data_IF_905558249901
#
_entry.id   IF_905558249901
#
_cell.length_a   1.000
_cell.length_b   1.000
_cell.length_c   1.000
_cell.angle_alpha   90.00
_cell.angle_beta   90.00
_cell.angle_gamma   90.00
#
_symmetry.space_group_name_H-M   'P 1'
#
loop_
_entity.id
_entity.type
_entity.pdbx_description
1 polymer ?
#
# COMPACT_ATOMS: atom_id res chain seq x y z
N UNK A 1 11.14 17.95 26.85
CA UNK A 1 9.62 18.72 27.15
C UNK A 1 9.10 18.50 25.79
N UNK A 2 7.78 17.94 25.71
CA UNK A 2 6.68 17.85 24.01
C UNK A 2 6.88 19.53 24.31
N UNK A 3 7.03 19.72 22.99
CA UNK A 3 6.80 21.12 22.54
C UNK A 3 4.89 21.12 22.53
N UNK A 4 4.14 21.96 23.29
CA UNK A 4 3.12 22.75 23.48
C UNK A 4 2.45 23.08 22.25
N UNK A 5 1.56 22.38 21.83
CA UNK A 5 0.69 23.10 20.36
C UNK A 5 1.48 23.09 19.20
N UNK A 6 1.92 22.40 18.29
CA UNK A 6 1.81 22.30 17.02
C UNK A 6 0.61 21.09 16.61
N UNK A 7 0.04 21.86 16.12
CA UNK A 7 -1.50 21.00 15.34
C UNK A 7 -0.61 19.58 13.76
N UNK A 8 -0.74 18.84 13.93
CA UNK A 8 -0.23 18.59 12.76
C UNK A 8 -1.06 18.74 11.40
N UNK A 9 -0.31 18.32 10.16
CA UNK A 9 -1.21 18.86 9.40
C UNK A 9 -2.64 18.59 8.79
N UNK A 10 -2.96 17.12 9.03
CA UNK A 10 -4.43 16.66 8.97
C UNK A 10 -5.26 17.70 10.28
N UNK A 11 -4.84 17.42 10.84
CA UNK A 11 -5.56 18.22 11.96
C UNK A 11 -6.00 19.83 11.49
N UNK A 12 -4.93 20.49 11.31
CA UNK A 12 -4.35 21.68 10.64
C UNK A 12 -5.73 21.84 9.49
N UNK A 13 -5.89 21.03 8.61
CA UNK A 13 -6.83 21.00 7.29
C UNK A 13 -8.19 20.44 8.23
N UNK A 14 -8.40 20.56 9.02
CA UNK A 14 -10.01 19.31 9.83
C UNK A 14 -9.98 18.22 8.80
N UNK A 15 -8.69 17.80 8.54
CA UNK A 15 -8.62 16.00 8.12
C UNK A 15 -8.83 14.94 9.08
N UNK A 16 -8.23 15.21 10.11
CA UNK A 16 -8.03 13.85 11.02
C UNK A 16 -8.78 13.22 11.05
N UNK A 17 -10.44 14.06 11.73
CA UNK A 17 -11.71 13.73 12.37
C UNK A 17 -12.20 12.28 10.97
N UNK A 18 -11.93 13.23 9.70
CA UNK A 18 -12.67 12.63 8.59
C UNK A 18 -11.41 11.13 8.44
N UNK A 19 -10.28 11.13 8.69
CA UNK A 19 -9.76 9.72 8.36
C UNK A 19 -9.72 9.24 9.49
N UNK A 20 -10.21 9.25 10.79
CA UNK A 20 -10.43 8.30 11.83
C UNK A 20 -11.98 7.51 11.67
N UNK A 21 -12.58 8.57 11.11
CA UNK A 21 -13.78 7.99 10.67
C UNK A 21 -13.85 7.00 9.45
N UNK A 22 -13.29 7.27 8.73
CA UNK A 22 -12.99 5.98 7.55
C UNK A 22 -12.33 5.05 8.15
N UNK A 23 -11.31 5.26 8.94
CA UNK A 23 -10.79 4.46 9.74
C UNK A 23 -11.82 3.14 10.39
N UNK A 24 -12.40 4.25 11.24
CA UNK A 24 -13.64 3.31 11.98
C UNK A 24 -14.55 2.72 11.53
N UNK A 25 -15.47 3.31 10.25
CA UNK A 25 -16.12 2.67 9.04
C UNK A 25 -15.51 1.20 8.69
N UNK A 26 -14.16 1.05 8.36
CA UNK A 26 -13.65 -0.07 7.38
C UNK A 26 -13.36 -0.79 8.47
N UNK A 27 -12.77 -0.47 9.61
CA UNK A 27 -12.93 -1.56 10.47
C UNK A 27 -14.02 -2.48 11.18
N UNK A 28 -15.02 -1.70 10.75
CA UNK A 28 -16.33 -2.14 10.75
C UNK A 28 -17.02 -2.83 9.95
N UNK A 29 -16.52 -3.32 8.57
CA UNK A 29 -16.71 -3.64 7.51
C UNK A 29 -17.72 -3.23 6.38
N UNK A 30 -17.72 -1.89 6.48
CA UNK A 30 -18.34 -0.63 5.84
C UNK A 30 -17.78 -0.37 4.44
N UNK A 31 -18.89 -0.51 3.42
CA UNK A 31 -18.19 -0.37 1.90
C UNK A 31 -17.96 1.42 1.71
N UNK A 32 -17.56 1.78 1.29
CA UNK A 32 -17.26 3.23 0.59
C UNK A 32 -18.01 3.30 -0.55
N UNK A 33 -18.63 4.67 -1.00
CA UNK A 33 -19.32 5.26 -2.23
C UNK A 33 -18.97 6.29 -1.90
N UNK A 34 -18.86 7.39 -3.12
CA UNK A 34 -18.56 8.59 -3.14
C UNK A 34 -16.93 9.38 -2.91
N UNK A 35 -16.18 8.36 -2.71
CA UNK A 35 -14.95 8.79 -1.68
C UNK A 35 -14.04 10.11 -2.76
N UNK A 36 -14.78 10.22 -4.08
CA UNK A 36 -14.29 11.40 -5.03
C UNK A 36 -14.82 12.63 -3.91
N UNK A 37 -15.60 13.25 -3.41
CA UNK A 37 -16.64 13.90 -2.77
C UNK A 37 -15.55 14.75 -1.57
N UNK A 38 -14.58 13.45 -0.74
CA UNK A 38 -13.57 13.85 0.10
C UNK A 38 -12.19 13.93 -0.33
N UNK A 39 -12.27 13.21 -1.57
CA UNK A 39 -10.83 13.29 -2.60
C UNK A 39 -10.37 14.34 -2.95
N UNK A 40 -11.97 15.03 -3.45
CA UNK A 40 -11.81 16.66 -4.32
C UNK A 40 -12.45 17.58 -3.39
N UNK A 41 -12.56 17.51 -2.15
CA UNK A 41 -12.62 18.94 -0.82
C UNK A 41 -11.46 19.18 -0.99
N UNK A 42 -11.72 20.59 -0.79
CA UNK A 42 -10.59 21.79 -0.24
C UNK A 42 -9.61 21.17 0.38
N UNK A 43 -9.96 20.92 1.87
CA UNK A 43 -8.86 20.91 2.67
C UNK A 43 -8.09 19.41 2.65
N UNK A 44 -8.68 19.07 1.56
CA UNK A 44 -8.39 17.61 1.21
C UNK A 44 -7.08 17.95 0.45
N UNK A 45 -7.32 18.68 -0.71
CA UNK A 45 -6.59 18.85 -1.61
C UNK A 45 -5.52 20.05 -1.01
N UNK A 46 -5.65 20.62 -0.19
CA UNK A 46 -4.49 21.79 0.42
C UNK A 46 -3.63 21.00 1.58
N UNK A 47 -4.10 20.10 1.79
CA UNK A 47 -3.32 19.13 2.30
C UNK A 47 -2.18 18.09 1.78
N UNK A 48 -2.73 17.97 0.89
CA UNK A 48 -1.77 16.68 -0.43
C UNK A 48 -0.96 17.47 -1.07
N UNK A 49 -1.35 18.88 -1.19
CA UNK A 49 -0.38 19.71 -1.51
C UNK A 49 0.81 20.17 -0.96
N UNK A 50 0.26 20.11 0.31
CA UNK A 50 1.36 20.49 1.85
C UNK A 50 1.88 19.30 1.99
N UNK A 51 1.60 18.33 1.86
CA UNK A 51 2.34 17.07 2.21
C UNK A 51 2.99 16.75 0.53
N UNK A 52 2.63 16.88 -0.23
CA UNK A 52 3.21 16.84 -1.88
C UNK A 52 4.57 17.88 -1.65
N UNK A 53 4.56 19.22 -1.30
CA UNK A 53 5.49 19.98 -0.84
C UNK A 53 6.71 19.85 -0.18
N UNK A 54 6.48 18.60 0.65
CA UNK A 54 7.16 18.75 1.51
C UNK A 54 8.38 17.24 1.38
N UNK A 55 8.02 16.31 -0.26
CA UNK A 55 8.52 15.20 -0.50
C UNK A 55 9.72 16.13 -1.44
N UNK A 56 10.83 15.20 -1.19
CA UNK A 56 12.01 15.46 -1.42
C UNK A 56 11.84 15.61 -3.22
N UNK A 57 11.01 14.74 -3.61
CA UNK A 57 10.89 14.12 -4.99
C UNK A 57 10.45 15.02 -5.79
N UNK A 58 9.34 15.86 -4.76
CA UNK A 58 8.63 17.28 -5.49
C UNK A 58 9.44 18.34 -6.44
N UNK A 59 10.74 18.32 -6.68
CA UNK A 59 11.63 19.29 -7.88
C UNK A 59 11.84 18.33 -8.78
N UNK A 60 11.37 16.95 -8.55
CA UNK A 60 11.64 16.40 -9.93
C UNK A 60 10.38 16.45 -11.00
N UNK A 61 11.30 17.13 -12.27
CA UNK A 61 10.23 16.94 -13.41
C UNK A 61 9.44 15.75 -13.69
N UNK A 62 8.41 15.76 -13.86
CA UNK A 62 7.95 14.76 -15.15
C UNK A 62 8.42 14.76 -16.57
N UNK A 63 7.73 14.29 -17.64
CA UNK A 63 7.63 14.51 -19.18
C UNK A 63 7.07 15.58 -19.61
N UNK A 64 6.22 16.85 -18.55
CA UNK A 64 5.60 18.24 -18.79
C UNK A 64 7.27 19.11 -18.34
N UNK A 65 7.79 18.57 -17.87
CA UNK A 65 8.87 19.24 -17.41
C UNK A 65 8.79 20.25 -15.94
N UNK A 66 7.46 20.09 -15.39
CA UNK A 66 6.88 21.00 -13.92
C UNK A 66 6.82 20.09 -13.15
N UNK A 67 7.49 20.90 -11.90
CA UNK A 67 7.45 20.75 -10.72
C UNK A 67 6.91 21.43 -9.41
N UNK A 68 6.99 21.32 -8.48
CA UNK A 68 6.74 21.75 -7.27
C UNK A 68 6.79 23.34 -7.00
N UNK A 69 7.84 23.81 -7.76
CA UNK A 69 8.20 25.21 -7.88
C UNK A 69 7.04 25.64 -8.89
N UNK A 70 6.58 25.46 -9.85
CA UNK A 70 5.71 26.04 -10.26
C UNK A 70 4.00 25.83 -10.16
N UNK A 71 3.77 25.25 -9.06
CA UNK A 71 2.69 24.73 -8.63
C UNK A 71 2.34 26.23 -7.21
N UNK A 72 3.97 26.61 -6.60
CA UNK A 72 3.88 27.00 -5.60
C UNK A 72 3.33 29.20 -5.90
N UNK A 73 2.84 29.06 -7.19
CA UNK A 73 2.95 30.27 -8.08
C UNK A 73 1.46 30.41 -8.31
N UNK A 74 0.50 29.35 -7.87
CA UNK A 74 -0.51 29.54 -7.67
C UNK A 74 -1.15 29.44 -6.49
N UNK A 75 -2.36 30.46 -6.49
CA UNK A 75 -3.42 30.57 -5.08
C UNK A 75 -3.80 29.39 -4.86
N UNK A 76 -4.00 28.76 -3.72
CA UNK A 76 -5.04 27.47 -3.13
C UNK A 76 -6.08 27.32 -4.07
N UNK A 77 -6.67 28.18 -4.84
CA UNK A 77 -8.25 28.21 -5.17
C UNK A 77 -8.32 27.60 -6.58
N UNK A 78 -7.06 27.97 -7.14
CA UNK A 78 -6.43 27.56 -8.30
C UNK A 78 -6.27 26.13 -8.06
N UNK A 79 -5.26 26.14 -7.54
CA UNK A 79 -5.35 24.49 -7.20
C UNK A 79 -6.12 23.59 -7.09
N UNK A 80 -7.30 23.81 -6.03
CA UNK A 80 -8.28 23.19 -5.66
C UNK A 80 -9.15 22.91 -7.25
N UNK A 81 -9.32 23.63 -7.85
CA UNK A 81 -9.78 24.15 -9.27
C UNK A 81 -9.43 23.16 -10.36
N UNK A 82 -8.13 23.34 -10.28
CA UNK A 82 -7.49 22.36 -11.32
C UNK A 82 -7.42 20.63 -10.86
N UNK A 83 -7.36 20.36 -9.15
CA UNK A 83 -7.44 18.88 -9.47
C UNK A 83 -8.83 18.68 -9.59
N UNK A 84 -9.83 19.46 -9.14
CA UNK A 84 -11.28 19.08 -9.68
C UNK A 84 -11.80 19.08 -10.31
N UNK A 85 -11.14 19.60 -11.79
CA UNK A 85 -11.19 19.57 -12.96
C UNK A 85 -10.34 17.78 -13.52
N UNK A 86 -9.12 18.00 -12.92
CA UNK A 86 -8.34 16.67 -12.87
C UNK A 86 -9.81 15.18 -12.74
N UNK A 87 -10.16 15.86 -11.65
CA UNK A 87 -10.65 14.74 -10.92
C UNK A 87 -12.16 14.18 -11.61
N UNK A 88 -12.52 14.86 -12.42
CA UNK A 88 -14.12 15.41 -13.07
C UNK A 88 -13.79 14.75 -14.59
N UNK A 89 -12.66 14.33 -15.25
CA UNK A 89 -12.35 14.19 -16.41
C UNK A 89 -10.79 13.48 -16.55
N UNK A 90 -10.33 13.03 -15.53
CA UNK A 90 -9.07 12.31 -15.37
C UNK A 90 -8.37 11.67 -16.66
N UNK A 91 -7.12 12.52 -16.53
CA UNK A 91 -6.32 12.03 -17.94
C UNK A 91 -4.84 12.02 -17.57
N UNK A 92 -4.34 10.52 -17.36
CA UNK A 92 -3.11 11.08 -16.83
C UNK A 92 -2.05 11.28 -17.93
N UNK A 93 -0.84 12.36 -18.03
CA UNK A 93 0.23 12.15 -18.46
C UNK A 93 1.46 11.16 -18.45
N UNK A 94 1.68 11.04 -19.81
CA UNK A 94 3.22 10.10 -19.61
C UNK A 94 3.93 9.84 -18.68
N UNK A 95 4.51 8.90 -18.25
CA UNK A 95 5.19 8.82 -16.97
C UNK A 95 6.86 8.85 -17.22
N UNK A 96 7.57 9.43 -17.08
CA UNK A 96 8.75 9.76 -17.57
C UNK A 96 9.73 8.45 -16.49
N UNK A 97 10.31 7.91 -17.15
CA UNK A 97 11.14 6.77 -17.11
C UNK A 97 12.37 6.94 -16.78
N UNK A 98 12.85 6.54 -15.81
CA UNK A 98 14.27 7.02 -15.27
C UNK A 98 15.01 5.94 -14.21
N UNK A 99 16.60 5.15 -14.87
CA UNK A 99 16.92 4.24 -14.27
C UNK A 99 17.93 4.59 -13.50
N UNK A 100 17.86 4.07 -12.33
CA UNK A 100 18.70 4.09 -10.65
C UNK A 100 19.45 2.65 -10.51
N UNK A 101 21.12 3.09 -10.51
CA UNK A 101 22.13 1.95 -9.79
C UNK A 101 21.23 1.18 -8.77
N UNK A 102 21.54 0.31 -8.23
CA UNK A 102 20.48 -1.07 -7.57
C UNK A 102 21.96 -1.11 -6.89
N UNK A 103 22.00 -0.31 -5.39
CA UNK A 103 23.23 -0.74 -4.40
C UNK A 103 23.62 -2.35 -4.61
N UNK A 104 24.86 -2.12 -4.71
CA UNK A 104 25.45 -3.58 -4.58
C UNK A 104 25.19 -4.35 -5.63
N UNK A 105 24.93 -3.79 -6.85
CA UNK A 105 24.69 -4.59 -7.87
C UNK A 105 24.83 -3.44 -9.88
N UNK A 106 25.31 -4.25 -10.60
CA UNK A 106 25.56 -3.56 -11.82
C UNK A 106 24.09 -3.23 -12.26
N UNK A 107 22.76 -4.09 -12.24
CA UNK A 107 21.51 -3.65 -11.81
C UNK A 107 20.91 -2.72 -12.29
N UNK A 108 20.52 -1.91 -13.00
CA UNK A 108 19.39 -0.87 -12.59
C UNK A 108 18.28 -0.95 -12.62
N UNK A 109 17.33 -0.22 -11.51
CA UNK A 109 16.25 -0.08 -11.03
C UNK A 109 15.27 0.97 -12.00
N UNK A 110 14.08 0.44 -13.16
CA UNK A 110 13.18 1.35 -13.69
C UNK A 110 12.53 2.05 -12.66
N UNK A 111 12.65 3.63 -12.68
CA UNK A 111 11.86 4.30 -12.09
C UNK A 111 10.98 4.76 -13.01
N UNK A 112 9.35 4.95 -12.41
CA UNK A 112 8.23 5.96 -13.30
C UNK A 112 7.75 7.11 -12.58
N UNK A 113 8.28 8.37 -13.05
CA UNK A 113 8.08 9.48 -12.87
C UNK A 113 7.07 10.60 -13.64
N UNK A 114 5.82 9.94 -12.64
CA UNK A 114 4.73 10.93 -13.27
C UNK A 114 4.68 12.32 -13.12
N UNK A 115 4.36 13.46 -14.16
CA UNK A 115 3.69 14.68 -13.45
C UNK A 115 3.32 14.76 -12.64
N UNK A 116 3.88 16.24 -11.88
CA UNK A 116 3.59 16.70 -10.52
C UNK A 116 1.71 16.81 -10.44
N UNK A 117 1.34 16.96 -11.26
CA UNK A 117 -0.50 17.42 -11.31
C UNK A 117 -0.64 16.08 -10.94
N UNK A 118 -0.52 14.97 -11.86
CA UNK A 118 -0.60 13.58 -11.46
C UNK A 118 -0.15 13.20 -9.84
N UNK A 119 0.49 13.48 -9.87
CA UNK A 119 1.11 13.02 -8.16
C UNK A 119 0.84 13.92 -7.26
N UNK A 120 -0.26 14.96 -7.33
CA UNK A 120 -1.09 15.56 -6.58
C UNK A 120 -2.03 14.68 -6.27
N UNK A 121 -2.77 14.66 -7.75
CA UNK A 121 -3.78 14.08 -7.36
C UNK A 121 -4.07 12.40 -6.62
N UNK A 122 -2.91 12.00 -7.12
CA UNK A 122 -2.30 10.76 -6.29
C UNK A 122 -2.10 11.11 -4.97
N UNK A 123 -1.48 11.81 -4.60
CA UNK A 123 -1.54 12.55 -3.21
C UNK A 123 -3.27 12.24 -2.40
N UNK A 124 -3.85 13.29 -3.22
CA UNK A 124 -5.42 13.23 -2.93
C UNK A 124 -6.41 12.58 -2.13
N UNK A 125 -5.84 10.97 -3.48
CA UNK A 125 -6.25 9.77 -2.74
C UNK A 125 -5.84 8.78 -2.22
N UNK A 126 -3.73 8.68 -2.32
CA UNK A 126 -3.78 8.13 -0.82
C UNK A 126 -4.43 8.11 0.23
N UNK A 127 -4.18 9.87 0.64
CA UNK A 127 -4.29 10.22 1.77
C UNK A 127 -5.81 9.96 2.65
N UNK A 128 -7.04 9.54 1.48
CA UNK A 128 -8.32 9.11 1.68
C UNK A 128 -8.44 7.55 1.72
N UNK A 129 -7.44 7.03 0.94
CA UNK A 129 -7.70 5.59 0.77
C UNK A 129 -6.48 4.70 2.23
N UNK A 130 -5.24 5.63 2.33
CA UNK A 130 -4.56 4.92 3.43
C UNK A 130 -5.78 4.64 4.76
N UNK A 131 -6.29 5.25 5.09
CA UNK A 131 -7.41 5.10 6.72
C UNK A 131 -8.35 3.76 6.37
N UNK A 132 -8.87 3.51 5.19
CA UNK A 132 -9.94 2.53 4.23
C UNK A 132 -9.24 1.45 4.76
N UNK A 133 -7.79 1.77 3.63
CA UNK A 133 -6.64 0.18 3.79
C UNK A 133 -6.12 -0.41 4.97
N UNK A 134 -6.01 0.13 5.98
CA UNK A 134 -4.98 0.27 6.75
C UNK A 134 -5.61 -1.10 7.90
N UNK A 135 -6.88 -0.80 8.74
CA UNK A 135 -7.85 -1.69 9.28
C UNK A 135 -7.46 -3.23 8.65
N UNK A 136 -7.40 -3.02 7.04
CA UNK A 136 -7.93 -5.08 6.71
C UNK A 136 -6.26 -4.92 6.55
N UNK A 137 -5.16 -4.51 6.46
CA UNK A 137 -4.40 -4.87 6.88
C UNK A 137 -3.57 -6.00 7.92
N UNK A 138 -2.83 -7.14 6.93
CA UNK A 138 -2.60 -8.06 8.14
C UNK A 138 -1.90 -7.71 9.16
N UNK A 139 -1.87 -7.87 10.83
CA UNK A 139 -0.28 -6.96 11.45
C UNK A 139 0.81 -7.03 11.49
N UNK A 140 1.08 -8.54 10.62
CA UNK A 140 2.44 -8.82 10.43
C UNK A 140 2.97 -8.30 8.79
N UNK A 141 2.33 -7.39 8.48
CA UNK A 141 2.51 -6.51 7.28
C UNK A 141 3.24 -4.98 7.63
N UNK A 142 4.64 -5.13 7.59
CA UNK A 142 5.04 -3.60 8.06
C UNK A 142 5.80 -2.68 7.19
N UNK A 143 5.86 -3.27 5.49
CA UNK A 143 6.46 -2.18 4.57
C UNK A 143 5.40 -1.25 4.33
N UNK A 144 6.07 0.55 4.12
CA UNK A 144 5.31 1.46 3.59
C UNK A 144 3.28 1.56 4.25
N UNK A 145 3.48 1.62 6.10
CA UNK A 145 2.68 1.59 6.33
C UNK A 145 3.22 2.29 7.29
N UNK A 146 2.09 3.79 7.83
CA UNK A 146 2.24 4.93 9.25
C UNK A 146 2.47 3.90 10.15
N UNK A 147 3.73 4.16 11.32
CA UNK A 147 4.03 3.79 12.36
C UNK A 147 4.65 1.93 12.74
N UNK A 148 5.16 1.92 11.57
CA UNK A 148 5.09 0.60 11.17
C UNK A 148 7.18 0.86 10.39
N UNK A 149 7.90 -0.51 11.39
CA UNK A 149 9.13 0.20 10.46
C UNK A 149 9.95 -1.48 9.98
N UNK A 150 11.01 -1.56 9.35
CA UNK A 150 11.86 -2.77 8.86
C UNK A 150 12.50 -3.12 10.73
N UNK A 151 12.43 -2.46 11.94
CA UNK A 151 13.10 -2.71 13.05
C UNK A 151 11.89 -3.68 13.81
N UNK A 152 10.45 -3.24 13.54
CA UNK A 152 9.61 -3.94 13.81
C UNK A 152 9.16 -5.44 13.49
N UNK A 153 9.64 -5.53 11.78
CA UNK A 153 9.45 -7.00 11.06
C UNK A 153 10.75 -7.50 11.76
N UNK A 154 12.14 -7.03 11.79
CA UNK A 154 12.81 -8.07 12.62
C UNK A 154 12.25 -8.14 14.00
N UNK A 155 12.22 -7.35 15.03
CA UNK A 155 11.78 -7.67 16.28
C UNK A 155 10.76 -8.66 15.84
N UNK A 156 9.89 -9.03 15.49
CA UNK A 156 8.58 -9.76 15.39
C UNK A 156 9.19 -11.49 14.68
N UNK A 157 10.59 -11.50 14.04
CA UNK A 157 11.14 -12.60 14.19
C UNK A 157 11.66 -12.98 14.79
N UNK A 158 12.26 -12.12 15.55
CA UNK A 158 13.43 -12.23 16.78
C UNK A 158 12.73 -12.95 18.08
N UNK A 159 11.06 -12.49 18.33
CA UNK A 159 10.27 -12.82 19.01
C UNK A 159 10.10 -14.41 18.45
N UNK A 160 9.66 -14.76 17.31
CA UNK A 160 9.39 -16.15 16.95
C UNK A 160 10.36 -17.33 16.70
N UNK A 161 11.63 -16.53 16.97
CA UNK A 161 12.57 -17.85 17.22
C UNK A 161 13.13 -17.78 17.91
N UNK A 162 13.18 -17.01 19.66
CA UNK A 162 13.63 -16.91 20.67
C UNK A 162 12.44 -17.31 21.54
N UNK A 163 11.46 -16.91 21.54
CA UNK A 163 10.33 -17.44 22.85
C UNK A 163 9.45 -18.61 21.98
N UNK A 164 9.14 -18.38 20.77
CA UNK A 164 8.01 -19.55 20.20
C UNK A 164 8.84 -20.77 19.62
N UNK A 165 10.19 -20.41 19.48
CA UNK A 165 11.43 -21.81 19.01
C UNK A 165 10.78 -21.89 17.24
N UNK A 166 10.27 -21.28 16.19
CA UNK A 166 10.15 -21.16 15.20
C UNK A 166 11.42 -21.06 14.20
N UNK A 167 12.33 -21.92 13.96
CA UNK A 167 14.10 -22.06 13.87
C UNK A 167 13.95 -22.07 12.62
N UNK A 168 13.04 -22.02 11.53
CA UNK A 168 12.82 -22.58 10.10
C UNK A 168 12.61 -21.57 9.24
N UNK A 169 12.89 -21.34 8.21
CA UNK A 169 12.41 -19.96 7.64
C UNK A 169 11.90 -20.11 5.95
N UNK A 170 11.22 -19.88 5.69
CA UNK A 170 10.67 -19.78 4.53
C UNK A 170 11.32 -18.59 3.31
N UNK A 171 12.33 -18.05 2.81
CA UNK A 171 12.50 -17.15 2.37
C UNK A 171 12.26 -16.51 1.40
N UNK A 172 11.26 -15.51 0.88
CA UNK A 172 10.69 -15.14 -0.32
C UNK A 172 10.70 -13.67 -0.63
N UNK A 173 11.18 -13.74 -1.90
CA UNK A 173 11.85 -12.52 -2.23
C UNK A 173 10.99 -12.77 -4.01
N UNK A 174 9.71 -11.57 -4.31
CA UNK A 174 9.57 -11.50 -5.53
C UNK A 174 9.98 -10.78 -6.70
N UNK A 175 10.47 -11.62 -7.26
CA UNK A 175 10.95 -11.45 -8.63
C UNK A 175 10.25 -9.96 -9.57
N UNK A 176 10.64 -9.05 -9.54
CA UNK A 176 10.05 -7.90 -10.05
C UNK A 176 8.73 -7.80 -9.88
N UNK A 177 8.37 -7.53 -8.18
CA UNK A 177 7.04 -7.76 -8.18
C UNK A 177 5.70 -6.32 -8.56
N UNK A 178 6.50 -5.07 -8.67
CA UNK A 178 5.87 -3.79 -9.14
C UNK A 178 5.64 -3.60 -10.62
N UNK A 179 6.47 -4.37 -11.63
CA UNK A 179 6.04 -4.40 -12.36
C UNK A 179 5.21 -5.93 -13.42
N UNK A 180 4.95 -6.40 -12.67
CA UNK A 180 4.09 -7.91 -12.53
C UNK A 180 3.09 -7.42 -12.11
N UNK A 181 2.14 -7.23 -11.30
CA UNK A 181 0.86 -6.59 -10.61
C UNK A 181 -0.11 -6.81 -11.84
N UNK A 182 -0.97 -7.37 -12.02
CA UNK A 182 -1.97 -7.54 -12.83
C UNK A 182 -3.04 -6.69 -12.17
N UNK A 183 -3.33 -5.68 -13.32
CA UNK A 183 -4.55 -4.72 -12.83
C UNK A 183 -5.84 -4.71 -12.54
N UNK A 184 -6.39 -5.98 -13.32
CA UNK A 184 -7.71 -6.38 -13.38
C UNK A 184 -7.60 -7.10 -11.69
N UNK A 185 -6.78 -7.76 -11.46
CA UNK A 185 -6.40 -8.86 -9.78
C UNK A 185 -6.66 -7.31 -9.15
N UNK A 186 -5.37 -6.20 -9.34
CA UNK A 186 -5.67 -5.19 -7.57
C UNK A 186 -6.81 -4.61 -8.37
N UNK A 187 -7.84 -3.89 -9.04
CA UNK A 187 -9.05 -2.97 -8.96
C UNK A 187 -10.05 -4.47 -8.07
N UNK A 188 -10.02 -5.49 -8.50
CA UNK A 188 -10.87 -6.36 -7.61
C UNK A 188 -10.45 -6.66 -6.25
N UNK A 189 -9.39 -6.86 -5.87
CA UNK A 189 -8.96 -6.67 -4.89
C UNK A 189 -9.17 -5.01 -3.52
N UNK A 190 -8.84 -4.25 -4.64
CA UNK A 190 -9.34 -2.91 -4.12
C UNK A 190 -11.17 -2.66 -3.64
N UNK A 191 -12.01 -3.33 -4.72
CA UNK A 191 -13.30 -3.14 -4.55
C UNK A 191 -13.64 -4.22 -3.52
N UNK A 192 -13.29 -5.53 -3.36
CA UNK A 192 -13.28 -6.41 -2.37
C UNK A 192 -12.99 -5.54 -0.70
N UNK A 193 -12.08 -4.65 -0.82
CA UNK A 193 -11.27 -3.96 0.74
C UNK A 193 -12.76 -3.24 1.20
N UNK A 194 -13.78 -2.90 0.07
CA UNK A 194 -14.82 -2.19 0.22
C UNK A 194 -15.13 -0.84 -0.14
N UNK A 195 -13.82 -0.46 -1.09
CA UNK A 195 -13.71 1.06 -2.10
C UNK A 195 -14.70 0.46 -3.38
N UNK A 196 -15.77 1.07 -3.03
CA UNK A 196 -17.26 0.63 -3.98
C UNK A 196 -17.35 1.73 -5.11
N UNK A 197 -16.61 3.18 -4.99
CA UNK A 197 -16.82 4.29 -5.94
C UNK A 197 -16.03 3.53 -6.98
N UNK A 198 -16.88 3.72 -8.41
CA UNK A 198 -16.66 3.09 -9.50
C UNK A 198 -15.87 4.16 -10.41
N UNK A 199 -16.16 5.23 -10.21
CA UNK A 199 -15.82 6.45 -10.87
C UNK A 199 -14.16 6.73 -10.14
N UNK A 200 -13.91 6.35 -8.83
CA UNK A 200 -12.47 6.35 -8.22
C UNK A 200 -11.60 4.98 -9.14
N UNK A 201 -12.17 3.71 -8.76
CA UNK A 201 -11.86 2.62 -9.21
C UNK A 201 -11.55 3.13 -10.72
N UNK A 202 -12.18 3.53 -11.50
CA UNK A 202 -11.70 4.07 -12.90
C UNK A 202 -10.42 5.21 -13.15
N UNK A 203 -10.41 6.01 -11.88
CA UNK A 203 -9.21 6.48 -12.29
C UNK A 203 -7.61 6.46 -11.63
N UNK A 204 -7.93 4.94 -10.69
CA UNK A 204 -7.10 3.85 -10.31
C UNK A 204 -7.01 3.77 -11.89
N UNK A 205 -7.72 3.05 -12.40
CA UNK A 205 -7.09 2.09 -13.63
C UNK A 205 -6.86 2.91 -14.54
N UNK A 206 -7.08 4.27 -15.07
CA UNK A 206 -6.35 5.07 -15.49
C UNK A 206 -4.67 5.22 -15.37
N UNK A 207 -4.89 5.47 -13.93
CA UNK A 207 -3.35 5.63 -13.27
C UNK A 207 -2.15 4.37 -13.61
N UNK A 208 -2.72 3.51 -13.31
CA UNK A 208 -2.29 2.25 -13.90
C UNK A 208 -1.54 1.74 -15.29
N UNK A 209 -2.59 2.75 -15.96
CA UNK A 209 -2.40 2.60 -17.78
C UNK A 209 -1.97 3.41 -18.30
N UNK A 210 -1.31 4.64 -17.35
CA UNK A 210 -0.42 6.32 -17.45
C UNK A 210 0.46 5.52 -18.87
N UNK A 211 0.76 6.05 -20.11
CA UNK A 211 1.69 5.78 -20.76
C UNK A 211 3.72 6.00 -20.33
N UNK A 212 4.13 5.23 -20.38
CA UNK A 212 5.16 4.80 -20.29
C UNK A 212 6.17 5.49 -21.40
N UNK A 213 6.70 6.71 -21.07
CA UNK A 213 7.52 7.76 -22.06
C UNK A 213 8.92 6.28 -22.49
N UNK A 214 8.69 6.32 -24.01
CA UNK A 214 9.20 5.36 -24.63
C UNK A 214 9.05 4.23 -24.82
N UNK A 215 8.23 3.63 -24.26
CA UNK A 215 7.65 2.22 -23.64
C UNK A 215 6.02 1.68 -23.78
N UNK A 216 5.32 2.89 -24.13
CA UNK A 216 4.11 2.78 -24.43
C UNK A 216 3.23 2.60 -23.06
N UNK A 217 1.72 1.82 -23.22
CA UNK A 217 0.65 1.89 -22.30
C UNK A 217 0.97 0.64 -21.96
N UNK A 218 1.13 0.44 -20.18
CA UNK A 218 2.08 -0.77 -19.69
C UNK A 218 0.46 -1.95 -19.61
N UNK A 219 0.20 -2.91 -19.83
CA UNK A 219 -0.70 -4.17 -20.05
C UNK A 219 -0.53 -4.40 -18.06
N UNK A 220 0.72 -3.92 -17.16
CA UNK A 220 0.61 -4.99 -15.97
C UNK A 220 1.40 -4.07 -15.16
N UNK A 221 1.51 -4.31 -13.54
CA UNK A 221 2.55 -3.56 -12.68
C UNK A 221 2.17 -2.07 -12.66
N UNK A 222 2.21 -1.43 -11.92
CA UNK A 222 2.72 -0.55 -11.07
C UNK A 222 3.85 0.72 -11.21
N UNK A 223 3.72 1.78 -11.67
CA UNK A 223 4.75 2.72 -11.80
C UNK A 223 5.72 2.46 -10.75
N UNK A 224 6.94 2.41 -10.33
CA UNK A 224 7.72 2.56 -9.29
C UNK A 224 8.14 3.56 -9.39
N UNK A 225 7.18 4.84 -8.27
CA UNK A 225 7.92 6.49 -8.23
C UNK A 225 6.49 6.93 -8.02
N UNK A 226 5.52 6.04 -8.40
CA UNK A 226 4.25 6.70 -8.01
C UNK A 226 3.73 6.61 -6.71
N UNK A 227 3.26 7.75 -6.37
CA UNK A 227 2.77 7.73 -4.46
C UNK A 227 1.37 7.26 -3.84
N UNK A 228 1.11 6.50 -4.96
CA UNK A 228 -0.17 5.57 -4.70
C UNK A 228 0.29 3.82 -4.79
N UNK A 229 1.29 3.94 -6.00
CA UNK A 229 1.74 2.36 -6.03
C UNK A 229 2.77 1.58 -4.45
N UNK A 230 3.01 2.13 -3.27
CA UNK A 230 3.30 1.79 -2.04
C UNK A 230 1.79 1.12 -1.50
N UNK A 231 1.01 2.19 -1.13
CA UNK A 231 -0.35 1.04 -0.77
C UNK A 231 -1.47 0.56 -2.14
N UNK A 232 -1.12 0.04 -3.21
CA UNK A 232 -1.23 -0.68 -4.48
C UNK A 232 -0.58 -1.80 -4.00
N UNK A 233 0.78 -2.01 -3.91
CA UNK A 233 1.49 -3.16 -3.81
C UNK A 233 0.77 -4.02 -2.06
N UNK A 234 0.84 -3.36 -1.01
CA UNK A 234 0.12 -3.20 0.12
C UNK A 234 -1.27 -4.23 0.05
N UNK A 235 -2.08 -3.68 -0.77
CA UNK A 235 -3.68 -4.44 -1.17
C UNK A 235 -3.24 -5.67 -2.03
N UNK A 236 -2.56 -5.81 -2.74
CA UNK A 236 -2.07 -6.94 -4.08
C UNK A 236 -1.79 -7.90 -3.05
N UNK A 237 -0.76 -7.84 -1.90
CA UNK A 237 -0.07 -8.58 -0.99
C UNK A 237 -0.74 -8.94 0.43
N UNK A 238 -1.87 -8.63 0.11
CA UNK A 238 -2.50 -8.58 1.85
C UNK A 238 -3.61 -9.91 1.73
N UNK A 239 -3.79 -10.26 0.17
CA UNK A 239 -4.24 -11.88 -0.02
C UNK A 239 -3.24 -13.00 0.50
N UNK A 240 -2.14 -13.07 0.28
CA UNK A 240 -1.07 -13.51 0.81
C UNK A 240 -1.06 -13.21 2.13
N UNK A 241 -0.71 -12.49 2.66
CA UNK A 241 -0.88 -11.96 4.39
C UNK A 241 -1.79 -12.72 4.85
N UNK A 242 -2.88 -13.16 4.60
CA UNK A 242 -4.64 -13.76 5.46
C UNK A 242 -4.56 -14.89 4.72
N UNK A 243 -3.98 -15.22 3.75
CA UNK A 243 -3.90 -16.72 3.12
C UNK A 243 -3.33 -17.44 4.14
N UNK A 244 -1.75 -17.21 4.31
CA UNK A 244 -0.69 -18.00 5.29
C UNK A 244 -1.04 -18.10 6.20
N UNK A 245 -1.49 -16.49 7.23
CA UNK A 245 -2.15 -16.28 8.54
C UNK A 245 -3.67 -17.66 9.00
N UNK A 246 -4.69 -17.71 7.90
CA UNK A 246 -5.73 -18.48 8.38
C UNK A 246 -4.82 -20.37 8.06
N UNK A 247 -3.76 -20.53 7.54
CA UNK A 247 -3.60 -21.74 8.22
C UNK A 247 -3.21 -22.18 9.12
N UNK A 248 -3.10 -21.29 9.72
CA UNK A 248 -2.27 -20.91 11.72
C UNK A 248 -2.66 -20.56 12.50
N UNK A 249 -2.29 -18.91 12.42
CA UNK A 249 -2.14 -18.22 13.20
C UNK A 249 -3.75 -17.16 13.56
N UNK A 250 -4.67 -17.45 12.52
CA UNK A 250 -5.76 -16.85 12.72
C UNK A 250 -7.14 -18.14 12.58
N UNK A 251 -6.07 -19.28 12.18
CA UNK A 251 -7.42 -20.01 11.93
C UNK A 251 -8.27 -20.64 12.90
N UNK A 252 -9.58 -20.83 13.31
CA UNK A 252 -10.25 -20.90 14.37
C UNK A 252 -11.07 -22.59 13.58
N UNK A 253 -11.05 -23.31 14.40
CA UNK A 253 -11.76 -24.53 14.50
C UNK A 253 -13.28 -23.92 14.36
N UNK A 254 -14.24 -24.96 14.23
CA UNK A 254 -15.74 -24.89 14.62
C UNK A 254 -15.89 -25.58 16.02
N UNK A 255 -15.11 -26.91 16.43
CA UNK A 255 -15.32 -27.21 17.38
C UNK A 255 -14.25 -26.84 18.38
N UNK A 256 -14.53 -26.20 19.65
CA UNK A 256 -13.30 -25.77 20.69
C UNK A 256 -13.16 -27.12 21.84
N UNK A 257 -12.51 -28.13 21.06
CA UNK A 257 -12.15 -28.77 22.69
C UNK A 257 -10.64 -28.31 22.66
N UNK A 258 -10.69 -27.93 24.08
CA UNK A 258 -9.32 -27.18 24.41
C UNK A 258 -8.06 -27.57 23.90
N UNK A 259 -7.88 -29.13 24.46
CA UNK A 259 -6.60 -29.45 24.49
C UNK A 259 -5.73 -30.25 23.32
N UNK A 260 -6.28 -31.07 22.42
CA UNK A 260 -5.89 -31.49 21.84
C UNK A 260 -5.76 -31.12 20.09
N UNK A 261 -6.53 -30.35 20.11
CA UNK A 261 -6.93 -29.45 18.67
C UNK A 261 -5.96 -29.22 17.89
N UNK A 262 -4.69 -28.60 18.36
CA UNK A 262 -3.77 -28.30 17.53
C UNK A 262 -2.80 -29.03 17.40
N UNK A 263 -2.99 -30.27 18.27
CA UNK A 263 -1.72 -31.58 17.66
C UNK A 263 -2.63 -32.31 16.81
N UNK A 264 -3.74 -32.75 17.09
CA UNK A 264 -4.66 -33.20 16.02
C UNK A 264 -4.45 -32.51 14.70
N UNK A 265 -4.68 -31.18 14.50
CA UNK A 265 -4.60 -30.59 13.24
C UNK A 265 -3.22 -30.70 12.80
N UNK A 266 -2.37 -30.49 13.38
CA UNK A 266 -0.92 -30.50 12.59
C UNK A 266 -0.70 -32.56 12.28
N UNK A 267 -1.29 -33.19 12.56
CA UNK A 267 -1.23 -34.82 12.39
C UNK A 267 -2.08 -34.65 11.44
N UNK A 268 -3.41 -34.31 11.27
CA UNK A 268 -4.56 -35.27 10.25
C UNK A 268 -4.77 -34.15 9.60
N UNK A 269 -4.55 -32.70 9.85
CA UNK A 269 -5.22 -31.89 8.47
C UNK A 269 -4.03 -31.64 7.54
N UNK A 270 -4.26 -31.00 6.17
CA UNK A 270 -3.39 -30.32 5.56
C UNK A 270 -2.98 -29.01 6.12
N UNK A 271 -3.31 -28.55 7.34
CA UNK A 271 -3.11 -27.52 7.78
C UNK A 271 -1.54 -26.99 8.14
N UNK A 272 -1.03 -25.81 7.75
CA UNK A 272 0.35 -25.31 7.49
C UNK A 272 0.94 -24.49 9.19
N UNK A 273 1.59 -25.21 9.96
CA UNK A 273 2.01 -23.93 10.85
C UNK A 273 2.84 -23.48 10.33
N UNK A 274 2.86 -22.34 10.39
CA UNK A 274 3.65 -20.68 10.20
C UNK A 274 2.77 -19.35 10.28
N UNK A 275 4.27 -18.19 10.65
CA UNK A 275 4.16 -17.07 10.57
C UNK A 275 4.30 -16.48 9.70
N UNK A 276 3.62 -15.33 8.69
CA UNK A 276 4.49 -14.75 8.70
C UNK A 276 4.66 -13.15 8.65
N UNK A 277 5.75 -12.93 8.39
CA UNK A 277 6.69 -11.67 8.45
C UNK A 277 6.93 -10.73 7.42
N UNK A 278 5.95 -9.72 6.91
CA UNK A 278 6.54 -9.34 5.51
C UNK A 278 6.94 -7.59 5.43
N UNK A 279 8.14 -7.54 4.72
CA UNK A 279 8.51 -5.94 4.61
C UNK A 279 8.16 -6.07 3.54
N UNK A 280 7.13 -5.20 2.51
CA UNK A 280 7.12 -4.88 1.20
C UNK A 280 6.46 -6.03 0.44
N UNK A 281 8.07 -6.31 -0.51
CA UNK A 281 7.79 -7.84 -1.02
C UNK A 281 8.53 -8.71 -0.73
N UNK A 282 9.49 -8.15 0.45
CA UNK A 282 10.09 -9.29 0.75
C UNK A 282 9.58 -10.09 2.17
N UNK A 283 9.70 -11.20 2.24
CA UNK A 283 8.61 -11.92 3.35
C UNK A 283 9.30 -13.35 3.56
N UNK A 284 9.13 -13.91 5.10
CA UNK A 284 9.36 -14.86 5.83
C UNK A 284 8.32 -15.30 6.39
N UNK A 285 8.17 -16.69 5.90
CA UNK A 285 7.60 -17.94 7.03
C UNK A 285 8.30 -18.54 7.63
N UNK A 286 8.08 -17.75 8.92
CA UNK A 286 8.86 -19.15 10.07
C UNK A 286 7.96 -19.96 10.50
N UNK A 287 8.51 -21.18 10.86
CA UNK A 287 8.28 -22.55 10.76
C UNK A 287 8.52 -23.18 12.02
N UNK A 288 8.01 -24.15 12.85
CA UNK A 288 8.67 -24.85 14.01
C UNK A 288 9.56 -26.14 13.67
N UNK A 289 9.42 -26.74 12.39
CA UNK A 289 10.05 -27.66 11.75
C UNK A 289 10.37 -27.28 10.34
N UNK A 290 11.08 -28.28 9.81
CA UNK A 290 11.21 -28.60 8.27
C UNK A 290 10.80 -29.06 7.23
N UNK A 291 9.89 -29.91 8.30
CA UNK A 291 8.59 -30.50 7.17
C UNK A 291 7.13 -29.77 6.79
N UNK A 292 7.09 -28.40 8.17
CA UNK A 292 6.22 -27.11 8.09
C UNK A 292 6.93 -26.56 7.05
N UNK A 293 8.08 -26.07 6.88
CA UNK A 293 9.03 -25.18 5.63
C UNK A 293 8.59 -25.77 4.45
N UNK A 294 8.86 -26.60 4.56
CA UNK A 294 8.85 -27.52 3.23
C UNK A 294 7.28 -27.51 2.52
N UNK A 295 6.18 -27.74 3.29
CA UNK A 295 4.99 -27.43 3.43
C UNK A 295 4.57 -26.35 2.62
N UNK A 296 5.11 -24.86 3.56
CA UNK A 296 4.63 -23.89 2.88
C UNK A 296 5.72 -23.67 1.09
N UNK A 297 6.61 -24.13 1.37
CA UNK A 297 7.78 -24.07 -0.21
C UNK A 297 6.76 -24.11 -1.43
N UNK A 298 5.89 -25.38 -1.13
CA UNK A 298 5.75 -26.21 -2.12
C UNK A 298 4.21 -26.02 -2.37
N UNK A 299 4.00 -24.64 -1.93
CA UNK A 299 2.45 -24.10 -2.00
C UNK A 299 2.33 -22.87 -2.97
#
# INVERSE_FOLDING_TARGET
>A
MLKKNKLRYNEYYDMQHIYDELYAQSKNGNNFYKLLEIIGSEQNICLAYRNLKSNSGSKTAGTDGMTIDDIKQLSNAEIVATVRESLSNYRPKSVRRVFIPKAGSDKMRPLGIPCIWDRLVQQCILQVLEPICEPKFHNHSYGFRANRSAHHAVSRVTTLINLSKYHYCVDVDIKGFFDNVNHGKLLKQIWTLGIRDKRLICIISKMLKAEIDGEGVPEKGTPQGGLLSPLLSLIVLNELDWWVSSQWETFQPKNRSKNGWLQYAKKYTKLKSGFIVRYADDFKIMCSTYGEAQRFYHS
#
